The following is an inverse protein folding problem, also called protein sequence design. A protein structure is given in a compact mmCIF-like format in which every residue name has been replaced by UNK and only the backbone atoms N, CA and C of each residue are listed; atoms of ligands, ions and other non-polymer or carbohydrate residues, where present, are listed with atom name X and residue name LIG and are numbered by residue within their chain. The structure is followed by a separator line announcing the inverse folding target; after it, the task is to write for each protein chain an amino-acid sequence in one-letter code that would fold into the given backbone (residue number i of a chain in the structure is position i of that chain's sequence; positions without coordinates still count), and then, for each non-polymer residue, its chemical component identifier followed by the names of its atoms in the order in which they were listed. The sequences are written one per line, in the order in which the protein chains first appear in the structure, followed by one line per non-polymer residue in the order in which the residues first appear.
data_IF_100957499857
#
_entry.id   IF_100957499857
#
_cell.length_a   1.000
_cell.length_b   1.000
_cell.length_c   1.000
_cell.angle_alpha   90.00
_cell.angle_beta   90.00
_cell.angle_gamma   90.00
#
_symmetry.space_group_name_H-M   'P 1'
#
loop_
_entity.id
_entity.type
_entity.pdbx_description
1 polymer ?
#
# COMPACT_ATOMS: atom_id res chain seq x y z
N UNK A 1 11.50 -21.62 -36.63
CA UNK A 1 11.56 -20.05 -36.28
C UNK A 1 10.35 -20.21 -35.57
N UNK A 2 10.83 -19.45 -34.38
CA UNK A 2 9.85 -19.74 -32.95
C UNK A 2 9.95 -18.11 -32.89
N UNK A 3 8.56 -18.29 -32.15
CA UNK A 3 7.86 -16.33 -31.04
C UNK A 3 7.24 -15.42 -32.29
N UNK A 4 6.19 -15.64 -31.87
CA UNK A 4 6.27 -14.21 -30.73
C UNK A 4 4.42 -14.74 -30.29
N UNK A 5 3.88 -14.82 -28.67
CA UNK A 5 2.85 -14.45 -28.00
C UNK A 5 2.65 -13.35 -27.51
N UNK A 6 1.28 -12.47 -28.20
CA UNK A 6 1.11 -11.09 -27.65
C UNK A 6 0.72 -10.79 -26.47
N UNK A 7 1.10 -9.61 -26.05
CA UNK A 7 0.37 -8.72 -24.96
C UNK A 7 -0.07 -9.77 -23.78
N UNK A 8 0.28 -9.23 -22.52
CA UNK A 8 -0.34 -9.28 -21.10
C UNK A 8 -1.59 -8.84 -21.13
N UNK A 9 -2.30 -9.42 -20.73
CA UNK A 9 -3.80 -9.08 -20.38
C UNK A 9 -3.35 -7.96 -18.99
N UNK A 10 -4.32 -7.07 -18.41
CA UNK A 10 -4.49 -6.36 -17.60
C UNK A 10 -5.60 -6.95 -16.20
N UNK A 11 -4.91 -6.76 -14.57
CA UNK A 11 -5.81 -7.36 -14.08
C UNK A 11 -7.19 -6.95 -14.19
N UNK A 12 -8.13 -7.30 -14.82
CA UNK A 12 -9.27 -7.14 -14.77
C UNK A 12 -10.51 -8.32 -14.72
N UNK A 13 -9.63 -9.31 -14.37
CA UNK A 13 -10.16 -10.75 -14.37
C UNK A 13 -10.28 -11.36 -12.75
N UNK A 14 -11.02 -10.68 -11.99
CA UNK A 14 -11.57 -11.79 -10.64
C UNK A 14 -12.73 -11.68 -10.86
N UNK A 15 -12.88 -13.12 -11.73
CA UNK A 15 -14.12 -13.18 -12.01
C UNK A 15 -14.90 -13.44 -10.92
N UNK A 16 -16.33 -13.25 -10.72
CA UNK A 16 -16.68 -14.50 -9.51
C UNK A 16 -17.24 -15.55 -10.61
N UNK A 17 -17.50 -16.92 -9.55
CA UNK A 17 -17.29 -18.03 -9.52
C UNK A 17 -19.34 -17.87 -9.57
N UNK A 18 -19.54 -18.59 -10.89
CA UNK A 18 -21.21 -18.84 -10.51
C UNK A 18 -21.80 -19.35 -10.06
N UNK A 19 -21.11 -20.84 -8.97
CA UNK A 19 -22.01 -21.97 -8.24
C UNK A 19 -21.45 -22.05 -6.58
N UNK A 20 -21.54 -20.58 -5.85
CA UNK A 20 -21.58 -20.61 -4.72
C UNK A 20 -23.46 -20.87 -4.16
N UNK A 21 -23.63 -22.06 -4.32
CA UNK A 21 -24.98 -22.60 -4.20
C UNK A 21 -25.54 -21.75 -3.27
N UNK A 22 -26.64 -21.30 -3.73
CA UNK A 22 -28.19 -20.93 -3.45
C UNK A 22 -28.48 -21.26 -1.81
N UNK A 23 -27.81 -20.32 -0.87
CA UNK A 23 -28.46 -20.33 1.07
C UNK A 23 -27.53 -20.34 1.86
N UNK A 24 -26.31 -20.13 1.43
CA UNK A 24 -25.06 -19.62 2.49
C UNK A 24 -24.39 -18.44 2.25
N UNK A 25 -24.94 -17.54 1.68
CA UNK A 25 -24.39 -16.25 1.76
C UNK A 25 -24.40 -15.14 3.01
N UNK A 26 -23.86 -14.67 3.61
CA UNK A 26 -23.41 -13.82 5.05
C UNK A 26 -23.68 -12.58 4.09
N UNK A 27 -24.07 -11.49 4.96
CA UNK A 27 -23.58 -10.12 4.36
C UNK A 27 -22.23 -10.09 3.79
N UNK A 28 -22.17 -9.27 2.98
CA UNK A 28 -20.77 -9.16 2.10
C UNK A 28 -19.80 -9.95 1.58
N UNK A 29 -20.98 -10.58 0.85
CA UNK A 29 -19.95 -11.76 0.27
C UNK A 29 -19.17 -12.62 0.77
N UNK A 30 -19.18 -13.17 2.16
CA UNK A 30 -18.56 -14.16 2.22
C UNK A 30 -19.80 -15.41 2.78
N UNK A 31 -19.08 -16.55 2.52
CA UNK A 31 -19.62 -17.66 2.52
C UNK A 31 -19.68 -18.78 3.50
N UNK A 32 -20.40 -19.49 4.15
CA UNK A 32 -20.01 -20.72 4.99
C UNK A 32 -19.41 -21.59 4.07
N UNK A 33 -18.89 -22.14 4.28
CA UNK A 33 -17.85 -23.34 3.43
C UNK A 33 -17.86 -24.14 4.53
N UNK A 34 -18.40 -25.79 4.39
CA UNK A 34 -17.67 -27.04 5.20
C UNK A 34 -16.11 -26.90 5.03
N UNK A 35 -15.72 -27.07 6.16
CA UNK A 35 -13.98 -27.40 6.18
C UNK A 35 -13.43 -28.47 5.33
N UNK A 36 -14.44 -29.54 5.22
CA UNK A 36 -14.04 -30.58 4.46
C UNK A 36 -14.10 -30.65 3.11
N UNK A 37 -14.89 -29.44 2.45
CA UNK A 37 -14.83 -29.20 1.14
C UNK A 37 -13.62 -27.97 0.80
N UNK A 38 -13.20 -27.98 1.16
CA UNK A 38 -11.65 -27.51 1.43
C UNK A 38 -10.31 -27.95 1.44
N UNK A 39 -9.84 -28.00 -0.05
CA UNK A 39 -8.59 -29.35 -0.01
C UNK A 39 -7.66 -27.87 0.34
N UNK A 40 -6.61 -28.68 0.57
CA UNK A 40 -5.17 -27.73 0.63
C UNK A 40 -4.00 -28.43 -0.39
N UNK A 41 -4.31 -29.07 -1.00
CA UNK A 41 -3.36 -29.99 -2.26
C UNK A 41 -2.29 -29.32 -2.74
N UNK A 42 -0.98 -29.69 -3.16
CA UNK A 42 0.28 -29.20 -3.92
C UNK A 42 1.11 -28.38 -2.91
N UNK A 43 1.00 -29.07 -1.36
CA UNK A 43 2.14 -27.85 -0.53
C UNK A 43 2.93 -29.11 0.24
N UNK A 44 4.25 -28.74 -0.08
CA UNK A 44 5.55 -29.59 0.73
C UNK A 44 5.13 -29.95 2.49
N UNK A 45 3.92 -29.61 2.87
CA UNK A 45 4.27 -29.19 4.41
C UNK A 45 2.86 -29.82 4.69
N UNK A 46 2.57 -31.07 4.11
CA UNK A 46 1.34 -32.41 5.46
C UNK A 46 2.46 -33.29 6.41
N UNK A 47 3.46 -32.26 6.70
CA UNK A 47 4.35 -32.69 7.86
C UNK A 47 4.48 -32.07 9.03
N UNK A 48 4.04 -30.81 9.12
CA UNK A 48 4.41 -30.09 9.96
C UNK A 48 3.45 -30.19 11.13
N UNK A 49 3.30 -30.10 12.40
CA UNK A 49 1.72 -29.64 13.28
C UNK A 49 1.98 -28.09 13.61
N UNK A 50 0.58 -27.87 13.15
CA UNK A 50 -0.03 -26.64 12.90
C UNK A 50 -0.39 -26.17 14.45
N UNK A 51 0.43 -25.42 15.38
CA UNK A 51 -0.35 -25.03 16.21
C UNK A 51 -1.62 -23.83 16.27
N UNK A 52 -2.32 -24.35 16.66
CA UNK A 52 -3.64 -23.44 16.40
C UNK A 52 -4.72 -23.40 17.64
N UNK A 53 -4.13 -23.35 18.64
CA UNK A 53 -4.63 -23.55 19.98
C UNK A 53 -5.12 -22.06 20.85
N UNK A 54 -4.49 -21.04 20.46
CA UNK A 54 -4.73 -20.18 20.47
C UNK A 54 -6.02 -19.32 19.79
N UNK A 55 -5.70 -19.37 18.72
CA UNK A 55 -6.51 -18.91 17.24
C UNK A 55 -8.20 -19.82 17.58
N UNK A 56 -7.87 -20.89 17.96
CA UNK A 56 -9.27 -21.69 18.44
C UNK A 56 -9.86 -21.16 19.56
N UNK A 57 -9.34 -21.15 20.89
CA UNK A 57 -10.03 -20.39 21.95
C UNK A 57 -10.46 -18.66 21.54
N UNK A 58 -9.91 -18.04 20.40
CA UNK A 58 -10.19 -16.59 19.89
C UNK A 58 -12.08 -17.39 19.12
N UNK A 59 -11.46 -17.55 18.23
CA UNK A 59 -12.72 -18.07 17.39
C UNK A 59 -13.83 -18.49 18.26
N UNK A 60 -13.68 -19.79 19.25
CA UNK A 60 -14.59 -20.30 19.95
C UNK A 60 -15.48 -18.95 20.44
N UNK A 61 -14.68 -18.35 21.36
CA UNK A 61 -15.30 -17.04 21.68
C UNK A 61 -16.15 -15.81 21.05
N UNK A 62 -15.55 -15.70 19.93
CA UNK A 62 -15.64 -14.28 19.80
C UNK A 62 -16.13 -15.16 18.01
N UNK A 63 -16.38 -15.67 17.44
CA UNK A 63 -16.51 -16.11 16.19
C UNK A 63 -15.60 -15.85 15.67
N UNK A 64 -15.45 -16.37 14.06
CA UNK A 64 -14.69 -16.60 12.96
C UNK A 64 -14.58 -14.72 12.56
N UNK A 65 -14.10 -13.98 13.37
CA UNK A 65 -13.75 -12.32 12.79
C UNK A 65 -13.50 -11.98 10.85
N UNK A 66 -12.61 -12.61 10.75
CA UNK A 66 -11.75 -12.44 9.49
C UNK A 66 -12.22 -14.28 8.59
N UNK A 67 -12.82 -14.09 7.06
CA UNK A 67 -12.73 -15.19 6.40
C UNK A 67 -11.69 -15.33 5.58
N UNK A 68 -11.61 -16.65 5.68
CA UNK A 68 -10.19 -17.56 4.77
C UNK A 68 -10.61 -17.14 3.62
N UNK A 69 -9.69 -17.44 2.67
CA UNK A 69 -9.62 -16.84 0.78
C UNK A 69 -9.33 -17.77 0.28
N UNK A 70 -10.42 -18.23 -0.36
CA UNK A 70 -10.62 -19.84 -1.75
C UNK A 70 -11.17 -19.34 -2.97
N UNK A 71 -10.21 -21.02 -3.68
CA UNK A 71 -10.71 -20.70 -5.25
C UNK A 71 -11.84 -21.36 -5.36
N UNK A 72 -12.54 -22.11 -6.22
CA UNK A 72 -13.45 -22.53 -6.15
C UNK A 72 -12.85 -23.72 -7.28
N UNK A 73 -12.58 -25.34 -7.11
CA UNK A 73 -12.26 -26.51 -7.77
C UNK A 73 -13.43 -26.81 -8.37
N UNK A 74 -13.28 -28.54 -9.16
CA UNK A 74 -14.81 -28.95 -9.47
C UNK A 74 -15.13 -29.43 -8.93
N UNK A 75 -16.23 -29.72 -8.70
CA UNK A 75 -17.25 -30.89 -7.68
C UNK A 75 -17.59 -30.39 -6.33
N UNK A 76 -18.00 -29.23 -6.46
CA UNK A 76 -18.28 -28.15 -5.20
C UNK A 76 -16.70 -28.40 -3.69
N UNK A 77 -15.95 -28.18 -4.65
CA UNK A 77 -14.46 -28.25 -3.40
C UNK A 77 -14.08 -26.86 -3.88
N UNK A 78 -12.83 -26.79 -3.18
CA UNK A 78 -12.44 -24.94 -3.07
C UNK A 78 -11.22 -25.62 -2.35
N UNK A 79 -10.06 -24.64 -3.33
CA UNK A 79 -8.60 -25.22 -2.81
C UNK A 79 -8.25 -23.47 -2.14
N UNK A 80 -8.29 -24.10 -0.59
CA UNK A 80 -7.64 -23.10 0.20
C UNK A 80 -6.07 -21.92 -0.56
N UNK A 81 -6.85 -20.95 -0.62
CA UNK A 81 -5.75 -19.55 -1.08
C UNK A 81 -5.04 -19.30 0.38
N UNK A 82 -5.69 -18.22 1.43
CA UNK A 82 -5.55 -17.84 2.56
C UNK A 82 -5.91 -18.61 3.79
N UNK A 83 -5.28 -18.48 4.76
CA UNK A 83 -6.08 -18.62 6.61
C UNK A 83 -6.32 -20.36 6.79
N UNK A 84 -5.13 -20.61 6.42
CA UNK A 84 -5.13 -22.31 6.88
C UNK A 84 -5.17 -22.59 8.11
N UNK A 85 -4.71 -21.88 9.38
CA UNK A 85 -4.86 -22.06 10.93
C UNK A 85 -5.73 -21.61 11.22
N UNK A 86 -6.71 -20.80 10.44
CA UNK A 86 -8.17 -20.54 10.64
C UNK A 86 -9.04 -21.33 9.90
N UNK A 87 -8.69 -21.98 8.67
CA UNK A 87 -9.51 -23.31 9.01
C UNK A 87 -9.20 -24.93 9.41
N UNK A 88 -7.97 -24.98 9.85
CA UNK A 88 -7.71 -25.68 10.60
C UNK A 88 -8.18 -25.44 11.93
N UNK A 89 -8.59 -24.30 13.08
CA UNK A 89 -9.06 -24.19 14.10
C UNK A 89 -10.77 -24.45 13.58
N UNK A 90 -11.17 -23.85 12.69
CA UNK A 90 -12.86 -24.08 12.43
C UNK A 90 -13.01 -25.42 12.74
N UNK A 91 -12.15 -26.25 12.06
CA UNK A 91 -11.95 -27.91 11.45
C UNK A 91 -11.90 -28.47 13.01
N UNK A 92 -11.17 -27.95 13.30
CA UNK A 92 -11.50 -28.68 14.76
C UNK A 92 -12.22 -28.22 16.18
N UNK A 93 -12.58 -26.92 15.45
CA UNK A 93 -14.25 -26.79 16.15
C UNK A 93 -15.10 -27.05 15.59
N UNK A 94 -15.57 -27.74 14.26
CA UNK A 94 -16.62 -28.78 14.07
C UNK A 94 -17.26 -27.27 13.30
N UNK A 95 -16.49 -26.23 12.85
CA UNK A 95 -17.31 -25.41 12.54
C UNK A 95 -17.33 -25.00 11.00
N UNK A 96 -18.07 -24.17 10.49
CA UNK A 96 -18.05 -23.69 9.28
C UNK A 96 -17.32 -22.68 8.80
N UNK A 97 -16.49 -22.47 8.05
CA UNK A 97 -15.73 -21.92 8.12
C UNK A 97 -16.34 -20.36 7.19
N UNK A 98 -15.56 -19.17 7.52
CA UNK A 98 -16.14 -18.29 7.15
C UNK A 98 -15.40 -18.01 5.58
N UNK A 99 -15.86 -17.37 4.71
CA UNK A 99 -14.58 -18.23 3.11
C UNK A 99 -14.94 -16.84 2.21
N UNK A 100 -14.03 -15.95 1.46
CA UNK A 100 -14.36 -15.31 0.41
C UNK A 100 -13.81 -16.36 -0.85
N UNK A 101 -14.67 -16.55 -1.90
CA UNK A 101 -14.48 -17.31 -3.11
C UNK A 101 -14.34 -16.12 -4.14
N UNK A 102 -13.08 -16.71 -4.90
CA UNK A 102 -12.56 -15.81 -5.70
C UNK A 102 -12.08 -16.80 -6.85
N UNK A 103 -12.32 -16.65 -8.06
CA UNK A 103 -11.57 -17.11 -9.33
C UNK A 103 -10.01 -16.60 -9.76
N UNK A 104 -9.02 -16.68 -9.05
CA UNK A 104 -7.79 -16.10 -9.12
C UNK A 104 -7.20 -17.47 -10.46
N UNK A 105 -7.40 -17.10 -11.68
CA UNK A 105 -6.52 -17.89 -12.70
C UNK A 105 -4.98 -17.48 -12.87
N UNK A 106 -4.33 -18.43 -12.41
CA UNK A 106 -3.05 -18.22 -12.87
C UNK A 106 -1.74 -17.26 -12.05
N UNK A 107 -1.52 -17.62 -10.93
CA UNK A 107 -0.40 -16.77 -10.14
C UNK A 107 0.07 -17.85 -9.15
N UNK A 108 1.12 -18.75 -9.65
CA UNK A 108 2.18 -19.49 -8.90
C UNK A 108 2.52 -18.36 -8.13
N UNK A 109 3.22 -16.95 -8.16
CA UNK A 109 3.64 -16.17 -7.17
C UNK A 109 2.65 -15.80 -6.04
N UNK A 110 1.40 -15.55 -6.64
CA UNK A 110 0.07 -15.22 -5.27
C UNK A 110 0.22 -16.49 -4.09
N UNK A 111 0.32 -17.66 -5.17
CA UNK A 111 0.10 -19.16 -4.06
C UNK A 111 1.59 -18.70 -3.07
N UNK A 112 2.56 -19.01 -3.84
CA UNK A 112 3.70 -19.06 -2.68
C UNK A 112 3.85 -18.11 -2.03
N UNK A 113 3.32 -16.99 -2.36
CA UNK A 113 3.30 -15.48 -1.02
C UNK A 113 2.24 -15.87 0.00
N UNK A 114 1.04 -16.35 -0.78
CA UNK A 114 0.06 -16.93 0.61
C UNK A 114 0.42 -18.08 1.49
N UNK A 115 1.24 -18.71 0.57
CA UNK A 115 2.07 -19.84 1.11
C UNK A 115 3.02 -19.53 2.79
N UNK A 116 3.62 -18.93 2.25
CA UNK A 116 4.46 -17.84 3.53
C UNK A 116 3.98 -17.32 4.39
N UNK A 117 2.69 -16.98 4.53
CA UNK A 117 2.03 -16.18 5.56
C UNK A 117 1.40 -17.42 6.40
N UNK A 118 1.93 -18.48 6.81
CA UNK A 118 0.99 -19.53 7.25
C UNK A 118 1.15 -19.62 8.66
N UNK A 119 2.27 -19.10 9.03
CA UNK A 119 2.41 -19.32 11.01
C UNK A 119 1.93 -18.22 11.83
N UNK A 120 1.89 -17.16 11.58
CA UNK A 120 1.62 -16.20 12.71
C UNK A 120 1.61 -14.47 12.36
N UNK A 121 0.45 -14.37 12.02
CA UNK A 121 0.24 -12.62 12.49
C UNK A 121 -1.05 -12.27 11.66
N UNK A 122 -1.99 -11.14 12.12
CA UNK A 122 -2.92 -10.57 11.62
C UNK A 122 -2.63 -9.99 10.44
N UNK A 123 -3.10 -10.18 9.29
CA UNK A 123 -3.12 -8.96 7.85
C UNK A 123 -2.14 -8.20 8.18
N UNK A 124 -1.13 -8.09 6.99
CA UNK A 124 -0.14 -6.80 7.50
C UNK A 124 -0.80 -5.64 6.97
N UNK A 125 -0.19 -4.34 6.54
CA UNK A 125 -1.18 -2.98 5.95
C UNK A 125 -1.24 -3.12 4.75
N UNK A 126 -0.81 -4.00 3.73
CA UNK A 126 -0.36 -3.87 2.66
C UNK A 126 -1.36 -5.72 1.74
N UNK A 127 -1.73 -6.33 2.58
CA UNK A 127 -2.19 -7.30 2.56
C UNK A 127 -3.96 -7.07 2.85
N UNK A 128 -4.14 -6.27 3.95
CA UNK A 128 -5.94 -5.45 4.32
C UNK A 128 -5.82 -4.86 2.92
N UNK A 129 -4.73 -4.20 2.39
CA UNK A 129 -5.10 -3.24 1.51
C UNK A 129 -5.80 -3.84 -0.06
N UNK A 130 -4.74 -5.17 -0.37
CA UNK A 130 -5.33 -5.97 -1.50
C UNK A 130 -6.98 -6.51 -1.30
N UNK A 131 -7.11 -6.83 0.16
CA UNK A 131 -8.52 -7.52 0.25
C UNK A 131 -9.52 -6.64 0.48
N UNK A 132 -9.19 -4.87 0.47
CA UNK A 132 -9.54 -4.37 0.53
C UNK A 132 -10.43 -3.83 -1.27
N UNK A 133 -9.39 -3.86 -1.97
CA UNK A 133 -9.84 -3.90 -3.40
C UNK A 133 -10.30 -4.69 -3.83
N UNK A 134 -9.65 -6.30 -3.71
CA UNK A 134 -10.58 -7.01 -4.25
C UNK A 134 -12.23 -7.10 -3.72
N UNK A 135 -12.55 -6.67 -2.50
CA UNK A 135 -14.02 -6.33 -2.41
C UNK A 135 -14.68 -5.10 -3.06
N UNK A 136 -13.65 -4.36 -3.54
CA UNK A 136 -14.64 -3.16 -4.48
C UNK A 136 -14.32 -3.11 -5.90
N UNK A 137 -13.47 -4.03 -5.95
CA UNK A 137 -13.69 -5.02 -7.72
C UNK A 137 -13.90 -6.26 -7.89
N UNK A 138 -14.61 -6.82 -7.10
CA UNK A 138 -15.12 -7.96 -7.22
C UNK A 138 -16.20 -7.85 -6.78
N UNK A 139 -17.20 -8.73 -7.33
CA UNK A 139 -18.71 -9.13 -7.04
C UNK A 139 -19.07 -10.12 -5.66
N UNK A 140 -18.12 -9.99 -4.79
CA UNK A 140 -17.75 -9.70 -3.30
C UNK A 140 -18.90 -9.54 -2.61
N UNK A 141 -19.05 -7.92 -2.46
CA UNK A 141 -20.15 -7.12 -2.02
C UNK A 141 -21.00 -7.09 -3.14
N UNK A 142 -22.40 -6.91 -2.52
CA UNK A 142 -23.60 -6.22 -3.47
C UNK A 142 -23.28 -5.12 -3.83
N UNK A 143 -24.13 -4.72 -5.25
CA UNK A 143 -23.77 -3.73 -5.55
C UNK A 143 -24.40 -2.46 -4.70
N UNK A 144 -25.19 -2.30 -3.38
CA UNK A 144 -25.47 -1.32 -2.48
C UNK A 144 -23.87 -1.31 -1.53
N UNK A 145 -23.79 -2.58 -1.02
CA UNK A 145 -22.61 -2.91 -0.17
C UNK A 145 -21.27 -2.50 -0.94
N UNK A 146 -21.08 -2.50 -2.09
CA UNK A 146 -20.22 -1.76 -3.13
C UNK A 146 -19.42 -0.65 -3.01
N UNK A 147 -19.38 -0.40 -1.38
CA UNK A 147 -18.75 0.79 -1.10
C UNK A 147 -17.58 0.75 0.37
N UNK A 148 -17.04 1.66 0.14
CA UNK A 148 -15.69 2.46 0.83
C UNK A 148 -16.48 1.51 2.77
N UNK A 149 -17.46 1.97 2.93
CA UNK A 149 -18.14 1.09 4.61
C UNK A 149 -18.81 -0.15 4.47
N UNK A 150 -18.89 -1.12 3.62
CA UNK A 150 -19.48 -1.83 3.61
C UNK A 150 -17.73 -2.52 3.37
N UNK A 151 -17.00 -2.48 2.79
CA UNK A 151 -15.05 -2.88 3.06
C UNK A 151 -15.08 -2.89 4.12
N UNK A 152 -15.35 -1.38 5.00
CA UNK A 152 -15.20 -1.11 6.81
C UNK A 152 -15.31 -1.72 7.92
N UNK A 153 -16.81 -2.44 7.24
CA UNK A 153 -17.26 -3.79 8.29
C UNK A 153 -16.93 -5.19 7.72
N UNK A 154 -16.37 -4.97 6.60
CA UNK A 154 -15.53 -7.14 6.76
C UNK A 154 -14.44 -6.83 7.19
N UNK A 155 -13.37 -5.87 7.26
CA UNK A 155 -12.34 -5.52 7.30
C UNK A 155 -12.58 -4.98 9.18
N UNK A 156 -13.00 -4.86 9.49
CA UNK A 156 -13.43 -4.32 11.17
C UNK A 156 -12.38 -2.73 11.03
N UNK A 157 -12.26 -1.65 10.34
CA UNK A 157 -11.83 -0.55 9.87
C UNK A 157 -12.73 0.23 10.15
N UNK A 158 -12.24 2.03 10.32
CA UNK A 158 -13.13 2.46 9.58
C UNK A 158 -13.28 2.97 8.35
N UNK A 159 -13.97 4.15 7.81
CA UNK A 159 -14.16 4.23 6.32
C UNK A 159 -13.24 5.09 5.72
N UNK A 160 -12.68 5.81 6.43
CA UNK A 160 -10.80 6.92 6.32
C UNK A 160 -9.78 5.59 6.01
N UNK A 161 -9.98 4.52 7.17
CA UNK A 161 -8.94 3.24 6.96
C UNK A 161 -9.14 3.14 5.70
N UNK A 162 -9.96 2.56 5.76
CA UNK A 162 -10.29 2.18 3.69
C UNK A 162 -9.69 2.61 2.51
N UNK A 163 -10.37 4.41 2.57
CA UNK A 163 -9.60 5.20 1.80
C UNK A 163 -8.11 4.88 1.52
N UNK A 164 -7.70 5.16 2.88
CA UNK A 164 -6.05 5.03 2.69
C UNK A 164 -5.78 4.00 2.43
N UNK A 165 -5.79 2.58 2.82
CA UNK A 165 -5.82 1.17 2.14
C UNK A 165 -5.51 1.47 0.66
N UNK A 166 -6.88 1.64 0.04
CA UNK A 166 -7.04 1.82 -1.24
C UNK A 166 -6.31 2.55 -2.47
N UNK A 167 -5.77 3.70 -1.59
CA UNK A 167 -5.32 5.35 -2.14
C UNK A 167 -3.43 4.62 -2.20
N UNK A 168 -2.75 3.53 -1.49
CA UNK A 168 -1.80 3.26 -1.75
C UNK A 168 -1.60 2.12 -2.49
N UNK A 169 -3.01 1.22 -2.54
CA UNK A 169 -2.35 0.31 -3.84
C UNK A 169 -3.12 0.66 -5.50
N UNK A 170 -4.28 2.14 -5.23
CA UNK A 170 -4.10 2.61 -6.67
C UNK A 170 -2.53 3.61 -6.87
N UNK A 171 -1.68 4.02 -6.08
CA UNK A 171 -0.41 4.90 -6.47
C UNK A 171 0.55 3.72 -6.47
N UNK A 172 0.74 3.06 -6.05
CA UNK A 172 1.92 2.48 -6.20
C UNK A 172 1.46 1.25 -7.05
N UNK A 173 0.15 0.84 -7.05
CA UNK A 173 0.00 -0.45 -7.91
C UNK A 173 0.06 -1.73 -7.59
N UNK A 174 -0.39 -2.42 -7.60
CA UNK A 174 -0.91 -4.08 -7.53
C UNK A 174 1.08 -5.13 -8.11
N UNK A 175 0.89 -4.84 -8.95
CA UNK A 175 1.91 -5.58 -9.52
C UNK A 175 3.63 -5.21 -8.66
N UNK A 176 3.79 -4.12 -8.16
CA UNK A 176 4.80 -3.84 -7.41
C UNK A 176 4.50 -4.41 -6.13
N UNK A 177 3.53 -3.91 -5.23
CA UNK A 177 3.67 -4.70 -3.87
C UNK A 177 3.18 -6.03 -4.17
N UNK A 178 3.06 -6.69 -4.91
CA UNK A 178 3.13 -8.00 -5.55
C UNK A 178 4.65 -8.48 -5.55
N UNK A 179 5.14 -7.88 -5.66
CA UNK A 179 6.54 -7.84 -6.44
C UNK A 179 7.53 -7.55 -4.66
N UNK A 180 7.03 -6.86 -4.25
CA UNK A 180 7.67 -6.50 -2.53
C UNK A 180 7.16 -7.46 -1.98
N UNK A 181 5.79 -8.08 -1.68
CA UNK A 181 5.74 -9.00 -0.83
C UNK A 181 4.69 -8.59 0.48
N UNK A 182 4.28 -9.10 1.34
CA UNK A 182 3.48 -8.68 2.55
C UNK A 182 4.24 -7.50 3.15
N UNK A 183 5.17 -7.27 3.72
CA UNK A 183 6.21 -6.78 4.48
C UNK A 183 5.36 -6.71 5.56
N UNK A 184 5.35 -7.18 6.74
CA UNK A 184 4.59 -7.38 7.99
C UNK A 184 5.42 -6.36 8.48
N UNK A 185 6.65 -6.35 8.51
CA UNK A 185 7.34 -5.40 9.70
C UNK A 185 6.93 -3.60 9.06
N UNK A 186 6.73 -3.77 8.04
CA UNK A 186 6.49 -2.30 7.59
C UNK A 186 4.92 -1.72 7.46
N UNK A 187 4.75 -0.84 8.84
CA UNK A 187 3.40 -0.53 8.58
C UNK A 187 3.11 1.14 7.77
N UNK A 188 1.72 1.12 8.33
CA UNK A 188 1.54 2.22 7.46
C UNK A 188 2.01 3.45 6.69
N UNK A 189 3.11 4.05 8.39
CA UNK A 189 3.39 5.20 7.51
C UNK A 189 4.70 5.09 6.32
N UNK A 190 5.27 4.00 6.43
CA UNK A 190 6.38 3.96 5.43
C UNK A 190 5.98 3.52 3.85
N UNK A 191 4.33 3.08 4.06
CA UNK A 191 3.67 2.86 2.71
C UNK A 191 2.93 4.31 2.16
N UNK A 192 2.54 4.58 3.22
CA UNK A 192 2.38 6.45 2.56
C UNK A 192 3.72 6.85 2.10
N UNK A 193 4.91 6.65 2.72
CA UNK A 193 6.35 7.63 1.91
C UNK A 193 6.00 6.74 1.00
N UNK A 194 6.47 5.51 0.73
CA UNK A 194 6.54 5.58 -0.73
C UNK A 194 5.15 5.56 -1.58
N UNK A 195 3.96 5.92 -1.45
CA UNK A 195 3.05 6.34 -2.32
C UNK A 195 3.41 8.36 -2.46
N UNK A 196 4.03 8.52 -1.73
CA UNK A 196 4.58 9.74 -1.94
C UNK A 196 5.35 9.95 -3.01
N UNK A 197 6.65 9.20 -3.17
CA UNK A 197 7.61 8.85 -3.74
C UNK A 197 6.96 8.49 -5.15
N UNK A 198 6.08 7.63 -5.53
CA UNK A 198 5.27 7.68 -6.40
C UNK A 198 4.73 8.96 -7.34
N UNK A 199 4.16 9.42 -6.38
CA UNK A 199 3.31 10.50 -6.67
C UNK A 199 4.12 12.03 -7.69
N UNK A 200 5.70 11.61 -7.46
CA UNK A 200 6.86 12.37 -8.01
C UNK A 200 8.09 11.71 -8.64
N UNK A 201 7.45 10.31 -9.25
CA UNK A 201 8.42 9.42 -9.86
C UNK A 201 7.87 9.58 -10.89
N UNK A 202 9.20 9.69 -11.91
CA UNK A 202 9.22 10.09 -13.58
C UNK A 202 9.78 9.16 -13.90
N UNK A 203 10.52 8.17 -13.05
CA UNK A 203 11.25 6.86 -13.62
C UNK A 203 10.42 5.97 -14.03
N UNK A 204 11.25 4.72 -14.53
CA UNK A 204 11.02 3.41 -14.84
C UNK A 204 10.38 2.58 -13.76
N UNK A 205 9.09 2.18 -14.02
CA UNK A 205 8.55 1.62 -13.08
C UNK A 205 8.89 -0.36 -13.18
N UNK A 206 9.23 -0.62 -14.28
CA UNK A 206 10.22 -1.66 -14.40
C UNK A 206 11.67 -1.69 -13.59
N UNK A 207 11.94 -0.75 -13.33
CA UNK A 207 13.37 -0.33 -12.50
C UNK A 207 13.11 -1.09 -10.97
N UNK A 208 11.92 -0.41 -10.45
CA UNK A 208 11.41 -0.70 -9.00
C UNK A 208 11.06 -2.12 -8.98
N UNK A 209 10.60 -2.86 -10.21
CA UNK A 209 9.77 -4.19 -10.12
C UNK A 209 11.48 -4.78 -9.97
N UNK A 210 12.38 -4.82 -11.12
CA UNK A 210 13.29 -5.38 -11.02
C UNK A 210 14.11 -5.29 -9.68
N UNK A 211 14.21 -4.31 -9.18
CA UNK A 211 14.58 -3.80 -7.09
C UNK A 211 14.10 -4.58 -6.67
N UNK A 212 12.50 -5.16 -6.48
CA UNK A 212 11.89 -5.37 -5.80
C UNK A 212 12.47 -7.24 -5.50
N UNK A 213 12.73 -7.84 -7.02
CA UNK A 213 12.92 -9.24 -6.96
C UNK A 213 14.35 -9.41 -6.78
N UNK A 214 15.66 -8.52 -7.11
CA UNK A 214 16.57 -9.12 -6.67
C UNK A 214 16.45 -8.63 -5.39
N UNK A 215 16.14 -7.87 -4.78
CA UNK A 215 16.18 -7.76 -3.16
C UNK A 215 15.76 -8.82 -2.56
N UNK A 216 14.57 -9.63 -3.16
CA UNK A 216 14.25 -10.59 -2.97
C UNK A 216 15.00 -12.16 -2.82
N UNK A 217 15.97 -12.35 -4.53
CA UNK A 217 16.61 -13.11 -4.65
C UNK A 217 18.06 -12.97 -3.77
N UNK A 218 18.39 -11.94 -3.63
CA UNK A 218 19.73 -11.75 -2.53
C UNK A 218 20.10 -11.93 -1.45
N UNK A 219 18.32 -11.60 -0.64
CA UNK A 219 17.82 -11.86 0.41
C UNK A 219 18.07 -13.52 1.57
N UNK A 220 18.77 -13.94 2.32
CA UNK A 220 18.27 -15.06 2.95
C UNK A 220 18.25 -14.19 4.36
N UNK A 221 17.03 -15.32 4.31
CA UNK A 221 16.13 -15.42 6.15
C UNK A 221 14.62 -15.92 5.72
N UNK A 222 13.87 -15.77 6.63
CA UNK A 222 12.40 -15.94 6.54
C UNK A 222 12.37 -14.72 5.36
N UNK A 223 10.46 -15.23 4.42
CA UNK A 223 9.96 -14.57 3.94
C UNK A 223 9.37 -13.18 4.14
N UNK A 224 8.74 -12.65 5.65
CA UNK A 224 8.53 -11.65 6.17
C UNK A 224 9.78 -10.76 5.82
N UNK A 225 10.54 -10.89 6.70
CA UNK A 225 12.17 -10.51 6.55
C UNK A 225 12.64 -9.94 4.91
N UNK A 226 12.78 -11.06 4.10
CA UNK A 226 12.71 -10.86 2.74
C UNK A 226 11.84 -9.63 1.74
N UNK A 227 10.62 -9.67 2.54
CA UNK A 227 9.99 -8.62 1.87
C UNK A 227 9.67 -7.63 2.39
N UNK A 228 10.43 -7.44 3.88
CA UNK A 228 10.52 -5.78 4.34
C UNK A 228 11.73 -5.87 3.56
N UNK A 229 12.83 -6.18 3.54
CA UNK A 229 13.88 -5.61 2.55
C UNK A 229 13.53 -5.34 1.22
N UNK A 230 12.88 -6.19 0.78
CA UNK A 230 12.14 -5.74 -0.51
C UNK A 230 11.66 -4.01 -0.60
N UNK A 231 11.20 -3.89 0.24
CA UNK A 231 10.46 -3.20 0.31
C UNK A 231 11.27 -1.92 0.57
N UNK A 232 12.41 -1.80 1.71
CA UNK A 232 13.18 -0.74 2.24
C UNK A 232 13.92 -0.37 0.50
N UNK A 233 14.14 -1.65 -0.14
CA UNK A 233 15.14 -1.47 -1.50
C UNK A 233 14.34 -0.97 -2.27
N UNK A 234 12.89 -1.02 -2.72
CA UNK A 234 12.09 0.12 -3.67
C UNK A 234 12.18 1.25 -2.93
N UNK A 235 11.96 1.31 -1.86
CA UNK A 235 11.74 2.84 -1.32
C UNK A 235 12.91 3.65 -1.21
N UNK A 236 13.93 3.51 -1.06
CA UNK A 236 15.44 4.09 -0.93
C UNK A 236 15.22 4.51 -2.68
N UNK A 237 14.84 3.73 -3.35
CA UNK A 237 15.30 3.73 -4.96
C UNK A 237 14.31 4.98 -5.72
N UNK A 238 13.00 4.55 -5.20
CA UNK A 238 11.94 5.80 -5.48
C UNK A 238 12.15 7.18 -4.96
N UNK A 239 12.42 7.29 -3.69
CA UNK A 239 13.29 8.59 -3.32
C UNK A 239 14.62 9.01 -3.76
N UNK A 240 15.34 8.01 -4.40
CA UNK A 240 16.35 8.45 -4.75
C UNK A 240 16.15 9.18 -6.03
N UNK A 241 14.89 8.40 -7.02
CA UNK A 241 14.73 9.06 -8.10
C UNK A 241 13.93 10.20 -7.84
N UNK A 242 13.08 10.47 -6.42
CA UNK A 242 12.39 11.89 -6.52
C UNK A 242 13.25 13.30 -6.31
N UNK A 243 14.68 13.09 -5.58
CA UNK A 243 15.78 13.65 -5.69
C UNK A 243 16.56 14.23 -7.19
N UNK A 244 16.67 13.05 -7.46
CA UNK A 244 17.07 13.20 -9.56
C UNK A 244 15.51 13.95 -9.91
N UNK A 245 14.18 13.96 -10.18
CA UNK A 245 13.79 14.28 -11.08
C UNK A 245 12.98 15.32 -10.28
N UNK A 246 13.03 16.00 -9.23
CA UNK A 246 13.05 17.02 -8.68
C UNK A 246 13.60 18.42 -9.49
N UNK A 247 13.24 19.03 -10.66
CA UNK A 247 14.36 20.03 -11.30
C UNK A 247 15.08 20.67 -10.36
N UNK A 248 16.56 20.49 -10.44
CA UNK A 248 17.47 21.57 -9.57
C UNK A 248 16.50 22.92 -9.59
N UNK A 249 15.89 23.07 -8.54
CA UNK A 249 14.76 23.69 -8.43
C UNK A 249 15.84 24.98 -8.76
N UNK A 250 15.80 25.84 -10.05
CA UNK A 250 16.52 26.82 -10.62
C UNK A 250 17.20 28.19 -9.49
N UNK A 251 18.12 27.74 -9.12
CA UNK A 251 18.75 28.61 -7.88
C UNK A 251 18.64 29.65 -8.28
N UNK A 252 17.36 30.55 -7.90
CA UNK A 252 17.19 31.84 -8.24
C UNK A 252 18.77 32.34 -7.68
N UNK A 253 19.69 32.72 -8.69
CA UNK A 253 21.14 32.69 -8.17
C UNK A 253 20.69 34.22 -6.84
N UNK A 254 21.70 33.89 -5.91
CA UNK A 254 21.72 34.55 -4.57
C UNK A 254 22.23 35.69 -5.25
N UNK A 255 21.82 36.98 -4.62
CA UNK A 255 21.79 38.11 -4.91
C UNK A 255 23.05 38.18 -3.44
N UNK A 256 24.41 38.54 -3.35
CA UNK A 256 25.23 38.79 -2.48
C UNK A 256 24.84 40.42 -2.24
N UNK A 257 24.87 40.83 -1.02
CA UNK A 257 24.29 41.98 -0.29
C UNK A 257 25.74 42.22 0.33
N UNK A 258 26.60 43.60 0.05
CA UNK A 258 28.04 43.10 0.64
C UNK A 258 27.64 44.11 1.91
N UNK A 259 28.27 43.44 2.42
CA UNK A 259 28.12 43.88 4.36
C UNK A 259 26.97 43.56 5.09
N UNK A 260 26.10 42.13 4.40
CA UNK A 260 25.03 41.87 4.97
C UNK A 260 25.04 40.30 4.83
N UNK A 261 25.11 39.79 3.72
CA UNK A 261 25.31 38.26 3.25
C UNK A 261 24.46 37.99 2.14
N UNK A 262 23.84 36.94 1.69
CA UNK A 262 23.20 36.55 0.56
C UNK A 262 21.98 36.39 0.96
N UNK A 263 21.14 36.94 -0.06
CA UNK A 263 19.65 36.78 -0.20
C UNK A 263 18.79 36.57 -1.58
N UNK A 264 18.29 35.64 -1.39
CA UNK A 264 17.37 35.58 -2.58
C UNK A 264 16.23 35.73 -2.78
N UNK A 265 15.39 36.74 -3.96
CA UNK A 265 13.69 37.54 -4.12
C UNK A 265 13.29 36.41 -4.86
N UNK A 266 12.34 36.16 -4.45
CA UNK A 266 10.66 35.11 -4.98
C UNK A 266 9.14 35.89 -5.50
N UNK A 267 9.50 36.42 -6.26
CA UNK A 267 8.09 36.76 -6.95
C UNK A 267 7.03 35.73 -6.82
N UNK A 268 5.51 35.63 -6.71
CA UNK A 268 4.43 34.76 -6.57
C UNK A 268 3.44 35.52 -6.84
N UNK A 269 2.18 34.81 -7.10
CA UNK A 269 0.62 35.56 -7.00
C UNK A 269 0.96 36.23 -8.01
N UNK A 270 1.52 36.00 -9.44
CA UNK A 270 1.49 37.16 -10.49
C UNK A 270 1.85 38.21 -9.94
N UNK A 271 3.13 38.59 -9.29
CA UNK A 271 3.69 39.90 -8.86
C UNK A 271 3.20 40.41 -7.82
N UNK A 272 2.32 39.80 -7.23
CA UNK A 272 1.39 40.31 -6.05
C UNK A 272 1.99 40.23 -5.04
N UNK A 273 3.07 39.01 -4.76
CA UNK A 273 3.81 38.52 -3.60
C UNK A 273 5.45 38.63 -3.58
N UNK A 274 6.58 39.15 -2.64
CA UNK A 274 7.20 39.28 -2.92
C UNK A 274 8.08 38.46 -1.46
N UNK A 275 8.77 37.51 -1.49
CA UNK A 275 9.40 36.57 -0.28
C UNK A 275 10.95 36.90 -0.34
N UNK A 276 11.58 37.07 0.33
CA UNK A 276 13.14 37.32 0.55
C UNK A 276 13.44 36.35 1.79
N UNK A 277 14.82 35.47 1.46
CA UNK A 277 14.92 34.63 1.98
C UNK A 277 16.78 35.50 2.23
N UNK A 278 17.30 35.58 3.41
CA UNK A 278 18.20 36.43 3.48
C UNK A 278 18.91 35.68 4.30
N UNK A 279 20.36 35.31 4.17
CA UNK A 279 21.34 34.58 4.95
C UNK A 279 22.54 35.59 5.56
N UNK A 280 22.45 35.16 6.45
CA UNK A 280 24.03 36.44 7.33
C UNK A 280 24.65 35.82 8.41
N UNK A 281 25.74 35.73 8.50
CA UNK A 281 26.42 35.07 9.47
C UNK A 281 26.39 36.05 10.97
N UNK A 282 25.47 37.09 10.97
CA UNK A 282 25.10 38.25 11.99
C UNK A 282 23.47 38.41 12.41
N UNK A 283 23.42 37.15 13.63
CA UNK A 283 22.12 36.98 13.87
C UNK A 283 21.14 38.10 14.63
N UNK A 284 22.45 38.82 14.74
CA UNK A 284 21.53 40.11 15.80
C UNK A 284 20.62 41.29 14.98
N UNK A 285 21.53 41.47 13.46
CA UNK A 285 20.98 41.92 12.61
C UNK A 285 19.51 41.85 12.03
N UNK A 286 19.51 39.87 12.01
CA UNK A 286 18.02 39.43 11.77
C UNK A 286 17.01 39.71 12.67
N UNK A 287 17.48 39.60 14.08
CA UNK A 287 16.36 40.06 15.03
C UNK A 287 15.97 41.50 15.16
N UNK A 288 17.12 42.83 14.73
CA UNK A 288 16.44 43.94 14.40
C UNK A 288 15.73 44.14 13.66
N UNK A 289 16.08 43.52 12.32
CA UNK A 289 15.89 43.32 10.71
C UNK A 289 13.54 42.99 11.26
N UNK A 290 13.54 42.14 12.21
CA UNK A 290 12.35 41.86 12.21
C UNK A 290 11.69 43.01 13.16
N UNK A 291 12.42 43.42 13.59
CA UNK A 291 11.60 44.01 14.56
C UNK A 291 10.94 45.40 13.98
N UNK A 292 12.31 45.75 13.38
CA UNK A 292 11.76 47.07 12.61
C UNK A 292 11.44 47.18 11.51
N UNK A 293 11.08 45.78 10.25
CA UNK A 293 10.42 45.26 9.29
C UNK A 293 9.64 46.40 8.84
N UNK A 294 8.30 46.31 9.49
CA UNK A 294 7.00 47.36 9.26
C UNK A 294 7.51 48.69 8.77
N UNK A 295 8.32 49.52 9.90
CA UNK A 295 8.47 50.53 9.50
C UNK A 295 9.44 51.01 8.24
N UNK A 296 10.44 49.62 7.99
CA UNK A 296 11.28 49.83 7.00
C UNK A 296 10.51 49.47 5.55
N UNK A 297 9.85 48.91 5.56
CA UNK A 297 9.00 48.61 4.12
C UNK A 297 8.29 49.71 3.99
N UNK A 298 7.64 50.51 4.71
CA UNK A 298 6.54 51.76 4.84
C UNK A 298 7.45 52.72 4.10
N UNK A 299 8.87 52.91 4.41
CA UNK A 299 10.06 54.02 4.52
C UNK A 299 10.39 53.74 2.78
N UNK A 300 10.41 52.36 2.23
CA UNK A 300 10.74 51.79 1.16
C UNK A 300 9.49 51.89 0.26
N UNK A 301 8.80 52.20 0.30
CA UNK A 301 6.83 52.27 -0.26
C UNK A 301 7.05 53.65 -0.89
N UNK A 302 7.03 54.31 0.07
CA UNK A 302 7.02 56.04 0.39
C UNK A 302 8.44 56.37 -0.46
N UNK A 303 9.77 55.89 -0.70
CA UNK A 303 10.18 56.35 -1.50
C UNK A 303 10.31 55.93 -2.64
N UNK A 304 9.97 55.00 -3.19
CA UNK A 304 9.39 54.13 -4.21
C UNK A 304 8.24 55.05 -4.93
N UNK A 305 7.24 55.16 -4.25
CA UNK A 305 5.81 56.34 -4.89
C UNK A 305 6.79 57.99 -5.24
N UNK A 306 7.67 58.31 -4.41
CA UNK A 306 8.27 59.81 -5.05
C UNK A 306 9.18 59.55 -5.59
N UNK A 307 9.63 58.29 -6.07
CA UNK A 307 10.38 58.51 -7.51
C UNK A 307 10.05 57.98 -8.73
N UNK A 308 8.79 57.69 -9.03
CA UNK A 308 7.88 57.76 -9.86
C UNK A 308 6.37 59.36 -10.29
N UNK A 309 7.36 60.33 -9.61
CA UNK A 309 7.19 61.46 -10.05
C UNK A 309 8.67 62.29 -11.09
#
# INVERSE_FOLDING_TARGET
MARKPKLGLPLQTLRNAPDALEGRRLRGGVFEIDPAQIVTEGRLDDRLQIEVEGLKNSISKNGQRVPVLVRPLEGDRYNLIYGRRRLEACRELGIKVRAIVTEVEGDQALRDQLLENQERRDLSFIERALVATALLDGDHLEGAERTNRGVAEVLNLHEAGVSQLLSVVRTVGEDLIQAIGAAPGIGRPRWEELKKAFGAYDGDRDKLLAIAHAAKSESSGSVDEVSDRAFLAVLAAAKSAEKKASPSRKRVPALAIPGVGAATVKTGRQGKQLKLDLTTDEPDFISWLEGNAPKLITELHERWKRSGD
#
